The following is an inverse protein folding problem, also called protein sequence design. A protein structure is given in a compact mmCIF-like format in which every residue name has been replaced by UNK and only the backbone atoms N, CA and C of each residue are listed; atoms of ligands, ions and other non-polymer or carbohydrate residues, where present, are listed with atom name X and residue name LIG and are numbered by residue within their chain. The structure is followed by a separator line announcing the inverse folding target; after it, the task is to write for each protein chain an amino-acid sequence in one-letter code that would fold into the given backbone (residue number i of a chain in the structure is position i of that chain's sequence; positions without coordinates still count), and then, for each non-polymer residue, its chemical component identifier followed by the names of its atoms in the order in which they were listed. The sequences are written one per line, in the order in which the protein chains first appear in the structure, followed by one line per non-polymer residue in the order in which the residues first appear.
data_IF_497426167461
#
_entry.id   IF_497426167461
#
_cell.length_a   1.000
_cell.length_b   1.000
_cell.length_c   1.000
_cell.angle_alpha   90.00
_cell.angle_beta   90.00
_cell.angle_gamma   90.00
#
_symmetry.space_group_name_H-M   'P 1'
#
loop_
_entity.id
_entity.type
_entity.pdbx_description
1 polymer ?
#
# COMPACT_ATOMS: atom_id res chain seq x y z
N UNK A 1 14.05 5.75 24.77
CA UNK A 1 14.59 4.51 24.53
C UNK A 1 14.02 5.17 22.85
N UNK A 2 15.99 4.69 21.97
CA UNK A 2 16.04 5.23 20.50
C UNK A 2 14.64 4.27 20.22
N UNK A 3 13.90 4.80 19.20
CA UNK A 3 13.09 3.50 17.75
C UNK A 3 13.78 2.92 17.53
N UNK A 4 13.95 1.28 17.45
CA UNK A 4 14.24 0.58 16.80
C UNK A 4 14.03 0.55 15.57
N UNK A 5 12.60 1.01 15.06
CA UNK A 5 13.05 0.87 13.39
C UNK A 5 13.44 1.89 12.54
N UNK A 6 14.16 1.18 11.69
CA UNK A 6 14.57 2.73 10.52
C UNK A 6 13.43 2.34 9.40
N UNK A 7 13.52 4.00 8.97
CA UNK A 7 12.70 4.40 7.93
C UNK A 7 13.04 3.52 6.64
N UNK A 8 11.67 3.34 5.81
CA UNK A 8 11.61 2.68 4.87
C UNK A 8 12.41 3.17 3.31
N UNK A 9 13.35 2.87 2.31
CA UNK A 9 14.04 3.52 1.13
C UNK A 9 13.55 2.52 0.01
N UNK A 10 14.06 3.09 -1.12
CA UNK A 10 14.16 2.29 -2.50
C UNK A 10 14.96 0.51 -1.92
N UNK A 11 16.37 0.55 -1.31
CA UNK A 11 16.58 -0.19 -0.38
C UNK A 11 16.35 -1.45 0.19
N UNK A 12 15.08 -1.42 0.82
CA UNK A 12 14.79 -1.81 1.31
C UNK A 12 13.60 -3.15 0.86
N UNK A 13 13.06 -2.26 -0.96
CA UNK A 13 12.53 -2.91 -1.76
C UNK A 13 12.88 -5.05 -1.77
N UNK A 14 13.88 -4.87 -1.76
CA UNK A 14 13.87 -6.57 -2.02
C UNK A 14 13.81 -7.23 -0.46
N UNK A 15 14.11 -6.67 0.51
CA UNK A 15 13.41 -7.05 1.94
C UNK A 15 11.64 -7.16 1.86
N UNK A 16 11.34 -6.18 1.43
CA UNK A 16 9.24 -6.36 1.63
C UNK A 16 9.16 -7.15 0.52
N UNK A 17 9.70 -7.36 -0.64
CA UNK A 17 9.33 -8.32 -1.29
C UNK A 17 9.15 -9.81 -1.31
N UNK A 18 10.14 -9.90 -0.55
CA UNK A 18 10.64 -11.06 0.20
C UNK A 18 9.60 -11.50 0.93
N UNK A 19 9.26 -10.35 2.13
CA UNK A 19 8.02 -10.61 2.94
C UNK A 19 6.87 -10.82 2.60
N UNK A 20 6.34 -9.59 1.58
CA UNK A 20 5.16 -9.61 1.26
C UNK A 20 4.99 -11.00 -0.05
N UNK A 21 5.89 -11.69 -0.45
CA UNK A 21 5.43 -12.63 -1.33
C UNK A 21 4.99 -13.98 -0.64
N UNK A 22 5.13 -14.08 0.75
CA UNK A 22 5.05 -15.15 1.78
C UNK A 22 3.41 -14.63 2.53
N UNK A 23 2.41 -13.71 1.97
CA UNK A 23 1.43 -13.26 2.43
C UNK A 23 0.35 -13.81 1.30
N UNK A 24 -0.65 -14.49 1.91
CA UNK A 24 -2.22 -14.75 1.15
C UNK A 24 -3.08 -13.26 1.37
N UNK A 25 -2.59 -12.50 2.11
CA UNK A 25 -3.08 -10.75 1.60
C UNK A 25 -3.35 -10.54 0.20
N UNK A 26 -4.29 -9.36 -0.15
CA UNK A 26 -4.11 -9.08 -1.31
C UNK A 26 -4.42 -7.50 -1.11
N UNK A 27 -3.37 -6.87 0.14
CA UNK A 27 -3.89 -5.54 0.39
C UNK A 27 -3.01 -4.76 -0.40
N UNK A 28 -3.19 -3.79 -1.25
CA UNK A 28 -2.43 -2.50 -1.83
C UNK A 28 -1.29 -2.07 -1.03
N UNK A 29 -1.31 -1.94 0.71
CA UNK A 29 -0.04 -2.00 1.38
C UNK A 29 1.04 -3.04 1.81
N UNK A 30 0.17 -4.30 0.34
CA UNK A 30 1.49 -5.34 0.75
C UNK A 30 2.23 -5.44 -0.77
N UNK A 31 2.72 -4.14 -1.28
CA UNK A 31 3.17 -3.44 -2.79
C UNK A 31 4.42 -2.64 -1.81
N UNK A 32 5.51 -3.69 -2.22
CA UNK A 32 6.86 -2.69 -1.53
C UNK A 32 7.44 -1.21 -2.14
N UNK A 33 7.00 -1.06 -3.60
CA UNK A 33 6.75 0.18 -4.05
C UNK A 33 5.72 0.77 -3.83
N UNK A 34 4.50 0.64 -3.26
CA UNK A 34 3.79 1.46 -2.39
C UNK A 34 4.74 2.06 -1.43
N UNK A 35 4.64 0.75 -0.24
CA UNK A 35 5.23 0.95 0.79
C UNK A 35 6.68 2.62 0.75
N UNK A 36 7.86 2.22 -0.19
CA UNK A 36 8.73 3.19 -0.38
C UNK A 36 7.89 4.44 -0.29
N UNK A 37 6.88 4.42 -2.13
CA UNK A 37 6.44 5.72 -2.56
C UNK A 37 5.74 6.76 -1.32
N UNK A 38 4.96 5.85 -0.42
CA UNK A 38 4.51 6.85 0.54
C UNK A 38 5.49 7.14 1.94
N UNK A 39 6.41 6.44 1.98
CA UNK A 39 7.69 6.56 3.05
C UNK A 39 7.42 8.08 3.39
N UNK A 40 7.49 9.20 2.87
CA UNK A 40 7.30 10.63 3.50
C UNK A 40 6.11 10.96 4.16
N UNK A 41 5.30 10.71 3.64
CA UNK A 41 3.58 10.72 4.08
C UNK A 41 3.17 10.19 5.30
N UNK A 42 3.54 8.81 5.24
CA UNK A 42 3.10 7.76 6.45
C UNK A 42 4.10 7.55 7.05
N UNK A 43 5.84 8.16 6.96
CA UNK A 43 6.33 7.87 7.73
C UNK A 43 6.70 6.10 7.61
N UNK A 44 6.64 5.25 7.12
CA UNK A 44 6.54 3.73 7.01
C UNK A 44 8.31 3.38 7.61
N UNK A 45 8.36 2.41 8.28
CA UNK A 45 9.56 1.98 9.24
C UNK A 45 9.48 0.57 8.92
N UNK A 46 10.46 0.17 9.59
CA UNK A 46 10.40 -1.54 9.39
C UNK A 46 11.66 -1.93 10.77
N UNK A 47 11.36 -2.87 11.20
CA UNK A 47 12.03 -3.50 12.10
C UNK A 47 11.54 -5.49 11.42
N UNK A 48 13.39 -5.81 11.69
CA UNK A 48 13.07 -7.76 12.25
C UNK A 48 13.23 -8.20 13.13
N UNK A 49 12.28 -9.17 13.50
CA UNK A 49 12.16 -9.31 14.92
C UNK A 49 12.30 -10.93 14.55
N UNK A 50 13.44 -11.92 14.68
CA UNK A 50 13.24 -13.16 14.98
C UNK A 50 13.15 -13.77 13.36
N UNK A 51 13.26 -13.34 12.36
CA UNK A 51 12.92 -13.57 10.89
C UNK A 51 11.23 -13.40 10.66
N UNK A 52 10.48 -12.27 11.14
CA UNK A 52 9.45 -11.52 10.76
C UNK A 52 9.22 -10.26 11.11
N UNK A 53 9.01 -9.77 9.89
CA UNK A 53 9.02 -8.12 9.69
C UNK A 53 7.65 -8.11 10.52
N UNK A 54 8.10 -6.51 11.25
CA UNK A 54 7.02 -5.50 11.74
C UNK A 54 7.45 -4.59 10.61
N UNK A 55 6.08 -3.89 10.51
CA UNK A 55 6.00 -2.48 9.54
C UNK A 55 5.20 -1.62 10.58
N UNK A 56 5.75 -0.13 10.80
CA UNK A 56 5.36 1.04 11.59
C UNK A 56 4.49 1.94 10.78
N UNK A 57 3.36 2.60 10.53
CA UNK A 57 3.04 3.89 9.82
C UNK A 57 2.47 4.76 10.71
N UNK A 58 2.68 5.89 10.28
CA UNK A 58 2.30 7.09 11.00
C UNK A 58 0.64 7.75 9.94
N UNK A 59 -0.50 7.11 10.17
CA UNK A 59 -1.79 7.32 9.17
C UNK A 59 -2.58 8.37 9.83
N UNK A 60 -3.17 9.17 8.80
CA UNK A 60 -4.03 10.59 9.40
C UNK A 60 -5.10 10.07 10.25
N UNK A 61 -5.25 11.14 11.50
CA UNK A 61 -6.31 10.47 12.25
C UNK A 61 -6.76 9.22 13.12
N UNK A 62 -5.08 8.24 13.08
CA UNK A 62 -5.12 6.92 13.84
C UNK A 62 -3.55 7.43 14.66
N UNK A 63 -3.03 7.75 13.88
CA UNK A 63 -1.11 7.87 14.57
C UNK A 63 -0.77 6.29 14.48
N UNK A 64 0.41 5.91 15.07
CA UNK A 64 1.13 5.27 15.00
C UNK A 64 0.34 4.12 14.95
N UNK A 65 0.75 3.01 13.59
CA UNK A 65 -0.40 1.80 13.97
C UNK A 65 0.66 0.69 12.90
N UNK A 66 0.52 -0.24 13.16
CA UNK A 66 1.66 -1.19 12.90
C UNK A 66 0.51 -2.43 12.23
N UNK A 67 1.23 -3.09 10.23
CA UNK A 67 0.48 -3.91 9.47
C UNK A 67 0.98 -4.80 10.70
N UNK A 68 0.23 -6.18 10.21
CA UNK A 68 0.00 -7.12 11.13
C UNK A 68 1.79 -7.77 10.51
N UNK A 69 2.20 -8.53 11.80
CA UNK A 69 3.83 -9.19 11.13
C UNK A 69 3.34 -10.05 10.48
N UNK A 70 4.82 -10.11 9.47
CA UNK A 70 4.96 -11.32 8.26
C UNK A 70 6.02 -11.77 8.37
N UNK A 71 6.02 -13.12 8.86
CA UNK A 71 7.21 -13.84 9.42
C UNK A 71 6.51 -15.61 9.91
N UNK A 72 7.33 -16.26 10.45
CA UNK A 72 7.25 -17.42 10.97
C UNK A 72 6.75 -17.18 12.60
N UNK A 73 7.35 -16.35 13.20
CA UNK A 73 7.74 -16.35 14.58
C UNK A 73 6.77 -15.17 15.34
N UNK A 74 5.39 -14.93 14.56
CA UNK A 74 4.53 -13.54 14.67
C UNK A 74 4.24 -13.70 16.29
N UNK A 75 4.16 -14.42 16.87
CA UNK A 75 4.35 -14.42 18.59
C UNK A 75 5.20 -13.39 19.12
N UNK A 76 6.41 -14.00 18.33
CA UNK A 76 7.92 -12.92 19.07
C UNK A 76 7.40 -11.70 19.16
N UNK A 77 7.06 -11.21 17.33
CA UNK A 77 6.63 -10.14 17.01
C UNK A 77 5.90 -9.02 17.95
N UNK A 78 4.24 -9.96 18.05
CA UNK A 78 3.24 -9.08 18.78
C UNK A 78 3.95 -8.99 20.59
N UNK A 79 4.70 -9.97 20.87
CA UNK A 79 5.11 -9.58 21.93
C UNK A 79 5.93 -8.62 22.60
N UNK A 80 6.85 -7.93 21.36
CA UNK A 80 7.74 -7.18 21.43
C UNK A 80 7.08 -5.83 21.01
N UNK A 81 6.14 -5.58 20.24
CA UNK A 81 4.71 -4.80 19.23
C UNK A 81 4.21 -4.05 21.09
N UNK A 82 3.88 -4.97 21.89
CA UNK A 82 3.04 -4.71 23.58
C UNK A 82 4.07 -3.68 24.12
N UNK A 83 5.32 -4.82 24.22
CA UNK A 83 6.68 -4.00 25.04
C UNK A 83 7.04 -2.68 24.86
N UNK A 84 6.76 -2.56 23.38
CA UNK A 84 7.18 -1.16 22.49
C UNK A 84 6.24 -0.40 23.05
N UNK A 85 4.69 -0.48 22.47
CA UNK A 85 3.74 0.08 22.39
C UNK A 85 3.37 0.91 23.78
N UNK A 86 4.06 0.10 25.11
CA UNK A 86 3.50 0.35 26.23
C UNK A 86 4.91 1.10 26.85
N UNK A 87 6.41 1.00 26.28
CA UNK A 87 7.10 2.09 26.87
C UNK A 87 7.38 3.39 26.39
N UNK A 88 6.53 3.33 25.08
CA UNK A 88 6.51 4.77 24.37
C UNK A 88 4.87 4.96 24.76
N UNK A 89 4.21 4.45 25.77
CA UNK A 89 2.91 5.04 26.00
C UNK A 89 1.89 5.13 24.97
N UNK A 90 1.61 4.12 24.09
CA UNK A 90 0.65 4.41 23.18
C UNK A 90 0.35 3.03 23.13
N UNK A 91 -1.32 2.85 22.37
CA UNK A 91 -1.92 1.27 22.03
C UNK A 91 -1.43 1.04 21.37
N UNK A 92 -1.83 -0.60 21.32
CA UNK A 92 -1.27 -1.67 19.99
C UNK A 92 -2.44 -1.56 19.09
N UNK A 93 -2.19 -0.80 17.81
CA UNK A 93 -3.45 -0.60 16.85
C UNK A 93 -3.13 -1.34 15.47
N UNK A 94 -3.39 -1.93 15.13
CA UNK A 94 -2.82 -2.63 13.56
C UNK A 94 -3.87 -2.17 12.21
N UNK A 95 -3.43 -1.57 11.48
CA UNK A 95 -4.02 -1.10 10.52
C UNK A 95 -2.97 -1.26 9.02
N UNK A 96 -3.38 -1.98 7.52
CA UNK A 96 -4.87 -2.32 7.62
C UNK A 96 -4.69 -3.52 8.50
N UNK A 97 -5.96 -4.14 8.12
CA UNK A 97 -6.36 -5.23 8.81
C UNK A 97 -7.65 -6.41 8.57
N UNK A 98 -7.35 -7.44 7.65
CA UNK A 98 -8.26 -8.31 6.71
C UNK A 98 -9.28 -9.07 8.04
N UNK A 99 -10.19 -9.11 7.36
CA UNK A 99 -10.97 -10.61 8.37
C UNK A 99 -10.67 -11.26 9.20
N UNK A 100 -9.39 -11.88 8.48
CA UNK A 100 -8.78 -13.27 8.99
C UNK A 100 -7.50 -12.56 9.75
N UNK A 101 -7.01 -11.35 9.54
CA UNK A 101 -6.12 -10.68 10.38
C UNK A 101 -7.07 -10.98 12.07
N UNK A 102 -7.88 -10.11 11.61
CA UNK A 102 -8.83 -9.64 13.25
C UNK A 102 -9.52 -10.97 13.79
N UNK A 103 -9.40 -11.90 13.35
CA UNK A 103 -9.58 -13.04 14.05
C UNK A 103 -8.60 -13.92 14.35
N UNK A 104 -6.89 -13.61 14.10
CA UNK A 104 -6.15 -13.94 14.84
C UNK A 104 -5.70 -13.30 15.96
N UNK A 105 -6.21 -11.63 15.34
CA UNK A 105 -5.96 -10.86 16.50
C UNK A 105 -6.82 -10.90 17.82
N UNK A 106 -8.06 -11.43 18.24
CA UNK A 106 -9.07 -11.93 18.81
C UNK A 106 -8.21 -12.93 19.34
N UNK A 107 -7.72 -14.50 18.28
CA UNK A 107 -7.49 -15.32 19.28
C UNK A 107 -6.19 -15.02 19.93
N UNK A 108 -4.88 -13.38 19.53
CA UNK A 108 -4.57 -13.58 20.62
C UNK A 108 -4.14 -12.63 21.96
N UNK A 109 -5.04 -11.36 21.74
CA UNK A 109 -5.63 -10.54 22.61
C UNK A 109 -7.15 -10.90 23.13
N UNK A 110 -7.69 -11.11 22.90
CA UNK A 110 -9.23 -11.59 23.37
C UNK A 110 -9.72 -10.66 22.61
N UNK A 111 -10.43 -9.26 23.89
CA UNK A 111 -11.23 -8.43 23.00
C UNK A 111 -10.13 -7.64 22.21
N UNK A 112 -10.85 -7.23 21.05
CA UNK A 112 -10.34 -6.61 19.87
C UNK A 112 -11.47 -5.43 19.22
N UNK A 113 -11.34 -4.19 19.57
CA UNK A 113 -12.01 -2.95 18.97
C UNK A 113 -11.89 -3.25 17.24
N UNK A 114 -12.93 -3.22 16.44
CA UNK A 114 -12.49 -3.00 15.26
C UNK A 114 -13.09 -2.19 14.28
N UNK A 115 -13.25 -0.89 13.80
CA UNK A 115 -13.70 -0.18 13.32
C UNK A 115 -13.16 -0.06 11.86
N UNK A 116 -14.10 -1.02 10.97
CA UNK A 116 -13.94 -0.67 9.37
C UNK A 116 -13.93 1.14 8.93
N UNK A 117 -12.76 1.47 7.95
CA UNK A 117 -12.41 2.65 7.51
C UNK A 117 -12.97 2.23 6.10
N UNK A 118 -14.00 2.65 5.73
CA UNK A 118 -14.75 2.64 4.34
C UNK A 118 -14.15 3.35 2.59
N UNK A 119 -13.13 4.03 2.90
CA UNK A 119 -12.60 4.84 2.18
C UNK A 119 -11.11 4.32 2.14
N UNK A 120 -10.52 3.54 2.71
CA UNK A 120 -9.61 2.49 2.71
C UNK A 120 -9.84 0.79 2.34
N UNK A 121 -10.99 0.95 1.25
CA UNK A 121 -11.01 -0.66 1.05
C UNK A 121 -10.58 -0.91 0.07
N UNK A 122 -9.67 -1.84 -0.42
CA UNK A 122 -8.90 -2.16 -1.67
C UNK A 122 -10.41 -2.56 -2.66
N UNK A 123 -10.32 -2.47 -4.11
CA UNK A 123 -10.88 -2.90 -4.94
C UNK A 123 -9.98 -4.17 -5.53
N UNK A 124 -10.50 -5.48 -5.64
CA UNK A 124 -10.34 -6.57 -5.96
C UNK A 124 -10.79 -6.90 -7.74
N UNK A 125 -9.95 -7.11 -8.12
CA UNK A 125 -10.53 -7.38 -9.50
C UNK A 125 -9.81 -8.83 -10.01
N UNK A 126 -10.55 -9.50 -10.70
CA UNK A 126 -10.29 -10.61 -11.03
C UNK A 126 -9.42 -10.47 -12.81
N UNK A 127 -7.79 -10.96 -12.29
CA UNK A 127 -7.35 -10.33 -13.93
C UNK A 127 -7.57 -11.07 -14.95
N UNK A 128 -8.09 -12.26 -14.98
CA UNK A 128 -9.27 -12.87 -16.42
C UNK A 128 -10.14 -11.91 -17.34
N UNK A 129 -10.56 -11.51 -16.01
CA UNK A 129 -12.06 -10.47 -15.84
C UNK A 129 -12.10 -9.32 -16.84
N UNK A 130 -10.68 -8.26 -16.08
CA UNK A 130 -9.95 -7.29 -16.72
C UNK A 130 -8.84 -7.79 -18.31
N UNK A 131 -8.25 -8.45 -18.11
CA UNK A 131 -8.11 -9.26 -19.25
C UNK A 131 -8.93 -9.17 -21.11
N UNK A 132 -10.07 -9.74 -20.65
CA UNK A 132 -11.02 -9.90 -21.78
C UNK A 132 -11.99 -9.57 -21.77
N UNK A 133 -12.44 -8.95 -20.23
CA UNK A 133 -13.81 -8.37 -20.55
C UNK A 133 -15.04 -8.86 -20.66
N UNK A 134 -15.12 -10.28 -20.84
CA UNK A 134 -15.95 -11.51 -21.11
C UNK A 134 -17.13 -11.30 -20.36
N UNK A 135 -18.54 -11.45 -21.16
CA UNK A 135 -19.67 -11.25 -20.75
C UNK A 135 -20.25 -9.99 -20.85
N UNK A 136 -21.95 -9.58 -20.39
CA UNK A 136 -22.94 -8.83 -20.75
C UNK A 136 -22.49 -7.50 -19.78
N UNK A 137 -21.98 -7.85 -18.03
CA UNK A 137 -21.28 -6.88 -17.48
C UNK A 137 -19.85 -5.95 -18.07
N UNK A 138 -19.26 -6.56 -18.68
CA UNK A 138 -18.67 -5.46 -19.33
C UNK A 138 -19.01 -4.81 -20.85
N UNK A 139 -19.75 -5.25 -21.23
CA UNK A 139 -20.09 -4.45 -22.62
C UNK A 139 -19.89 -2.71 -22.74
N UNK A 140 -19.94 -1.68 -21.43
CA UNK A 140 -19.36 -0.58 -21.31
C UNK A 140 -18.10 -0.57 -21.47
N UNK A 141 -16.84 -1.26 -20.74
CA UNK A 141 -15.69 -0.81 -21.45
C UNK A 141 -15.09 -1.13 -22.80
N UNK A 142 -15.98 -2.26 -23.00
CA UNK A 142 -15.58 -2.77 -24.67
C UNK A 142 -16.31 -1.81 -25.32
N UNK A 143 -17.26 -1.49 -24.97
CA UNK A 143 -17.68 -0.19 -25.96
C UNK A 143 -16.75 1.55 -26.34
N UNK A 144 -16.13 1.43 -24.69
CA UNK A 144 -15.04 2.61 -24.44
C UNK A 144 -13.92 2.07 -25.17
N UNK A 145 -13.27 1.03 -25.06
CA UNK A 145 -12.13 0.81 -25.82
C UNK A 145 -12.43 0.76 -27.56
N UNK A 146 -13.22 0.30 -28.02
CA UNK A 146 -13.77 0.05 -29.35
C UNK A 146 -13.93 1.45 -29.79
N UNK A 147 -14.45 2.61 -29.00
CA UNK A 147 -14.88 3.75 -29.57
C UNK A 147 -13.51 4.83 -29.70
N UNK A 148 -12.50 4.53 -28.73
CA UNK A 148 -11.06 5.29 -28.38
C UNK A 148 -10.03 4.21 -29.45
N UNK A 149 -10.05 3.06 -30.08
CA UNK A 149 -9.60 2.52 -30.81
C UNK A 149 -10.19 3.01 -32.51
N UNK A 150 -11.51 3.40 -32.80
CA UNK A 150 -11.96 3.81 -33.40
C UNK A 150 -11.20 5.56 -33.73
N UNK A 151 -11.21 6.56 -32.86
CA UNK A 151 -11.13 7.84 -32.73
C UNK A 151 -9.45 8.20 -32.86
N UNK A 152 -8.34 6.91 -32.35
CA UNK A 152 -6.90 6.79 -32.31
C UNK A 152 -6.26 5.73 -32.70
N UNK A 153 -6.38 5.55 -34.30
CA UNK A 153 -6.01 4.21 -34.82
C UNK A 153 -4.38 3.96 -34.70
N UNK A 154 -4.01 5.20 -34.78
CA UNK A 154 -2.47 5.12 -34.49
C UNK A 154 -1.77 4.84 -33.21
N UNK A 155 -2.73 4.58 -31.99
CA UNK A 155 -2.26 4.56 -30.50
C UNK A 155 -1.40 3.63 -30.57
N UNK A 156 -0.35 3.54 -29.69
CA UNK A 156 0.66 2.54 -29.56
C UNK A 156 0.64 2.53 -27.62
N UNK A 157 1.02 1.25 -27.17
CA UNK A 157 0.69 0.56 -25.88
C UNK A 157 2.50 0.48 -25.71
N UNK A 158 3.24 0.91 -25.03
CA UNK A 158 4.71 1.22 -24.62
C UNK A 158 4.67 0.76 -23.00
N UNK A 159 5.49 0.20 -22.98
CA UNK A 159 6.31 0.20 -21.38
C UNK A 159 7.26 1.08 -20.67
N UNK A 160 7.06 1.83 -19.70
CA UNK A 160 7.93 2.43 -19.32
C UNK A 160 9.45 2.46 -19.13
N UNK A 161 10.56 3.05 -19.57
CA UNK A 161 11.49 2.86 -20.03
C UNK A 161 12.26 4.19 -19.48
N UNK A 162 13.78 3.67 -19.31
CA UNK A 162 14.11 5.40 -19.22
C UNK A 162 14.15 6.32 -20.17
N UNK A 163 14.39 5.62 -21.60
CA UNK A 163 13.95 6.46 -23.04
C UNK A 163 12.49 7.47 -23.09
N UNK A 164 11.40 6.75 -22.64
CA UNK A 164 10.33 7.76 -22.59
C UNK A 164 10.04 8.16 -21.29
N UNK A 165 10.57 7.82 -19.96
CA UNK A 165 10.51 8.98 -18.40
C UNK A 165 10.26 10.21 -18.61
N UNK A 166 10.83 10.98 -19.63
CA UNK A 166 10.72 12.40 -19.81
C UNK A 166 9.76 12.87 -20.01
N UNK A 167 9.09 11.92 -21.22
CA UNK A 167 7.46 11.87 -21.34
C UNK A 167 6.51 11.65 -20.71
N UNK A 168 6.54 10.94 -19.31
CA UNK A 168 5.75 10.72 -18.64
C UNK A 168 5.55 11.33 -17.28
N UNK A 169 6.99 12.46 -17.17
CA UNK A 169 7.23 13.09 -16.28
C UNK A 169 6.10 14.67 -16.58
N UNK A 170 6.63 14.94 -17.99
CA UNK A 170 6.02 15.98 -18.44
C UNK A 170 4.19 15.74 -18.66
N UNK A 171 3.78 14.74 -19.27
CA UNK A 171 2.50 14.19 -18.80
C UNK A 171 2.23 14.39 -17.38
N UNK A 172 2.44 14.26 -16.43
CA UNK A 172 2.39 14.10 -15.15
C UNK A 172 2.50 15.30 -14.82
N UNK A 173 3.50 16.51 -14.79
CA UNK A 173 3.31 17.85 -13.89
C UNK A 173 1.75 18.43 -15.35
N UNK A 174 1.56 18.18 -16.64
CA UNK A 174 0.73 18.70 -17.08
C UNK A 174 -0.11 18.85 -16.69
N UNK A 175 -0.99 17.37 -16.25
CA UNK A 175 -1.62 16.76 -15.67
C UNK A 175 -2.09 17.08 -14.44
N UNK A 176 -0.82 17.12 -13.41
CA UNK A 176 -0.90 17.97 -12.23
C UNK A 176 -1.41 19.33 -11.89
N UNK A 177 -1.11 20.14 -12.94
CA UNK A 177 -1.48 21.65 -13.09
C UNK A 177 -2.66 22.05 -13.78
N UNK A 178 -3.33 21.17 -14.47
CA UNK A 178 -4.32 21.19 -15.54
C UNK A 178 -5.87 20.45 -14.44
N UNK A 179 -5.49 19.49 -13.67
CA UNK A 179 -6.62 18.91 -12.75
C UNK A 179 -6.18 19.03 -11.32
N UNK A 180 -5.79 20.14 -11.11
CA UNK A 180 -5.32 20.19 -9.38
C UNK A 180 -6.50 19.95 -8.84
N UNK A 181 -5.90 18.93 -7.66
CA UNK A 181 -7.02 18.51 -6.39
C UNK A 181 -6.34 18.92 -5.06
N UNK A 182 -7.31 19.64 -4.61
CA UNK A 182 -6.85 20.50 -3.05
C UNK A 182 -6.70 19.48 -1.84
N UNK A 183 -6.84 18.05 -2.12
CA UNK A 183 -6.93 17.27 -0.84
C UNK A 183 -5.83 16.75 -0.49
N UNK A 184 -5.13 17.32 0.90
CA UNK A 184 -4.07 17.08 1.39
C UNK A 184 -3.50 15.59 0.90
N UNK A 185 -4.08 14.34 0.58
CA UNK A 185 -3.21 13.27 0.23
C UNK A 185 -3.54 13.07 -1.39
N UNK A 186 -3.28 14.01 -2.16
CA UNK A 186 -3.31 14.29 -3.16
C UNK A 186 -2.09 15.07 -3.45
N UNK A 187 -2.15 15.90 -2.60
CA UNK A 187 -0.93 16.85 -2.39
C UNK A 187 0.74 16.27 -2.03
N UNK A 188 0.62 15.36 -1.56
CA UNK A 188 1.37 14.26 -0.73
C UNK A 188 1.76 12.98 -1.68
N UNK A 189 0.69 12.72 -2.75
CA UNK A 189 0.92 11.84 -3.49
C UNK A 189 1.88 12.17 -4.49
N UNK A 190 1.59 13.44 -5.14
CA UNK A 190 2.30 14.66 -5.92
C UNK A 190 3.87 14.91 -5.31
N UNK A 191 3.84 14.87 -4.32
CA UNK A 191 5.56 15.43 -3.47
C UNK A 191 6.02 14.33 -3.67
N UNK A 192 5.42 12.95 -3.08
CA UNK A 192 6.32 11.71 -3.14
C UNK A 192 6.70 11.42 -4.13
N UNK A 193 5.84 11.59 -5.43
CA UNK A 193 6.27 10.95 -6.44
C UNK A 193 7.64 12.14 -7.22
N UNK A 194 7.65 13.09 -6.84
CA UNK A 194 8.54 13.78 -7.23
C UNK A 194 10.15 13.96 -6.72
N UNK A 195 9.95 13.29 -5.56
CA UNK A 195 11.22 12.55 -4.91
C UNK A 195 11.91 11.54 -5.49
N UNK A 196 11.22 10.94 -6.22
CA UNK A 196 12.15 9.64 -6.61
C UNK A 196 12.17 10.08 -8.69
#
# INVERSE_FOLDING_TARGET
MTDPFHPLSVRDIPLLTRYFARQDTRLCNASAGAAVLWQPYFQDAALEVDGTLLLREQFPGLGTVFSTPIGENVGNAYDFLVKYCRAVGQPVQFFPATAADVENLRARFGDVEVTPVRDWFDYLYDAQDMVTFRGRRFNGQRNHIHHFQRLYPDWAFERVTEENLPEVCAFFDDFTRRYHKDSDSAQAEEGCVREF
#
